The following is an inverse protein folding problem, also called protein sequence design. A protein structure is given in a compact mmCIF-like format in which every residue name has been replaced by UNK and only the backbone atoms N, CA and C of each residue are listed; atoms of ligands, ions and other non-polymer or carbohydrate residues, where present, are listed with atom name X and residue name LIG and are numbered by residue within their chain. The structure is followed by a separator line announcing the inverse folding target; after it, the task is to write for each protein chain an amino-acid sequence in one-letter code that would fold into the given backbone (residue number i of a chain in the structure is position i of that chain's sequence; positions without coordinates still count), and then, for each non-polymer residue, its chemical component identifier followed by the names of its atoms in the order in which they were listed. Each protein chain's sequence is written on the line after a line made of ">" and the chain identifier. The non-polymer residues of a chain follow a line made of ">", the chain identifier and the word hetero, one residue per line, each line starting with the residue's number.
data_IF_638324683502
#
_entry.id   IF_638324683502
#
_cell.length_a   1.000
_cell.length_b   1.000
_cell.length_c   1.000
_cell.angle_alpha   90.00
_cell.angle_beta   90.00
_cell.angle_gamma   90.00
#
_symmetry.space_group_name_H-M   'P 1'
#
loop_
_entity.id
_entity.type
_entity.pdbx_description
1 polymer ?
#
# COMPACT_ATOMS: atom_id res chain seq x y z
N UNK A 1 11.60 5.65 11.13
CA UNK A 1 11.92 6.02 9.84
C UNK A 1 13.40 6.68 9.52
N UNK A 2 13.12 7.95 9.99
CA UNK A 2 14.12 9.22 9.96
C UNK A 2 15.89 8.42 10.50
N UNK A 3 15.26 8.19 11.73
CA UNK A 3 17.02 7.46 12.00
C UNK A 3 17.71 6.02 10.87
N UNK A 4 16.44 5.67 10.07
CA UNK A 4 17.09 4.45 9.72
C UNK A 4 18.14 5.22 8.05
N UNK A 5 17.19 6.28 7.85
CA UNK A 5 17.24 7.26 6.76
C UNK A 5 18.93 7.45 7.09
N UNK A 6 18.84 8.47 8.33
CA UNK A 6 20.14 9.06 9.08
C UNK A 6 21.05 7.80 9.06
N UNK A 7 21.13 6.47 9.39
CA UNK A 7 21.92 5.49 9.26
C UNK A 7 22.27 5.03 7.78
N UNK A 8 21.84 5.83 7.05
CA UNK A 8 22.47 5.26 5.95
C UNK A 8 21.49 4.19 4.54
N UNK A 9 20.00 4.10 5.33
CA UNK A 9 19.47 3.71 4.50
C UNK A 9 18.81 4.22 3.42
N UNK A 10 18.33 4.39 2.05
CA UNK A 10 17.45 5.17 1.31
C UNK A 10 16.35 5.03 2.30
N UNK A 11 15.46 6.24 1.31
CA UNK A 11 14.39 6.35 1.94
C UNK A 11 13.48 5.34 1.88
N UNK A 12 13.31 4.15 0.73
CA UNK A 12 12.65 3.62 0.41
C UNK A 12 12.65 1.74 0.74
N UNK A 13 14.15 2.18 1.01
CA UNK A 13 14.81 0.51 2.19
C UNK A 13 14.19 0.94 3.73
N UNK A 14 14.66 2.52 4.15
CA UNK A 14 13.64 2.66 5.90
C UNK A 14 12.19 2.12 5.37
N UNK A 15 11.07 2.67 4.54
CA UNK A 15 9.90 2.50 4.95
C UNK A 15 9.89 0.89 4.77
N UNK A 16 10.30 -0.10 4.06
CA UNK A 16 10.09 -1.49 3.87
C UNK A 16 10.70 -2.14 5.21
N UNK A 17 11.82 -1.29 6.02
CA UNK A 17 12.40 -1.80 7.50
C UNK A 17 11.41 -1.74 8.34
N UNK A 18 10.61 -0.36 8.21
CA UNK A 18 9.67 0.16 9.15
C UNK A 18 8.52 -0.84 9.19
N UNK A 19 7.90 -1.11 7.89
CA UNK A 19 6.69 -1.56 7.82
C UNK A 19 7.34 -3.25 8.01
N UNK A 20 8.00 -4.08 7.74
CA UNK A 20 8.72 -5.51 8.64
C UNK A 20 8.29 -5.50 9.66
N UNK A 21 9.24 -4.53 10.58
CA UNK A 21 9.42 -4.25 12.14
C UNK A 21 7.72 -4.66 12.42
N UNK A 22 7.30 -2.98 11.99
CA UNK A 22 5.84 -3.30 12.67
C UNK A 22 5.02 -4.29 12.50
N UNK A 23 5.40 -5.25 11.40
CA UNK A 23 4.48 -6.23 10.94
C UNK A 23 4.64 -7.51 12.16
N UNK A 24 5.93 -7.90 12.33
CA UNK A 24 6.86 -8.56 13.08
C UNK A 24 6.13 -8.61 14.79
N UNK A 25 6.21 -7.24 15.09
CA UNK A 25 5.35 -6.33 16.52
C UNK A 25 3.86 -7.07 16.18
N UNK A 26 3.11 -6.84 15.29
CA UNK A 26 1.94 -7.09 15.17
C UNK A 26 1.60 -8.75 15.20
N UNK A 27 2.19 -9.61 14.70
CA UNK A 27 1.57 -10.69 15.35
C UNK A 27 2.07 -11.20 15.98
N UNK A 28 1.93 -10.59 17.23
CA UNK A 28 2.47 -11.22 19.17
C UNK A 28 1.06 -10.13 19.42
N UNK A 29 0.30 -9.44 18.24
CA UNK A 29 -0.53 -8.54 19.21
C UNK A 29 -2.10 -9.83 18.97
N UNK A 30 -2.35 -9.59 20.47
CA UNK A 30 -3.57 -10.32 20.68
C UNK A 30 -5.25 -9.45 20.74
N UNK A 31 -5.35 -8.35 20.68
CA UNK A 31 -6.12 -7.52 19.85
C UNK A 31 -6.63 -7.31 18.82
N UNK A 32 -7.69 -7.42 18.60
CA UNK A 32 -8.71 -8.31 17.27
C UNK A 32 -8.73 -7.00 16.29
N UNK A 33 -9.00 -5.64 17.26
CA UNK A 33 -8.75 -4.37 16.14
C UNK A 33 -7.94 -3.94 16.10
N UNK A 34 -6.82 -3.88 16.67
CA UNK A 34 -5.30 -3.39 16.29
C UNK A 34 -4.98 -4.78 15.15
N UNK A 35 -5.15 -5.62 14.87
CA UNK A 35 -5.32 -6.94 13.50
C UNK A 35 -5.37 -6.19 12.81
N UNK A 36 -7.17 -5.63 12.64
CA UNK A 36 -7.53 -5.45 11.66
C UNK A 36 -6.62 -4.16 11.06
N UNK A 37 -6.43 -3.38 11.87
CA UNK A 37 -5.74 -1.92 11.60
C UNK A 37 -4.16 -2.44 10.72
N UNK A 38 -4.04 -3.24 10.70
CA UNK A 38 -2.87 -3.63 10.32
C UNK A 38 -2.76 -3.46 8.77
N UNK A 39 -3.91 -3.96 8.07
CA UNK A 39 -3.85 -3.70 6.38
C UNK A 39 -4.25 -2.28 5.91
N UNK A 40 -4.51 -1.39 7.10
CA UNK A 40 -4.18 -0.13 6.49
C UNK A 40 -3.12 0.54 6.77
N UNK A 41 -2.25 -0.15 7.76
CA UNK A 41 -0.60 0.44 7.97
C UNK A 41 0.28 -0.30 6.63
N UNK A 42 -0.58 -1.07 6.02
CA UNK A 42 0.43 -2.22 5.17
C UNK A 42 0.70 -0.78 3.28
N UNK A 43 -1.18 -0.82 3.46
CA UNK A 43 -1.82 0.41 3.01
C UNK A 43 -0.94 1.66 2.11
N UNK A 44 -0.67 2.38 3.38
CA UNK A 44 0.19 3.61 4.08
C UNK A 44 1.35 3.48 3.85
N UNK A 45 2.28 2.43 4.15
CA UNK A 45 3.63 2.17 3.69
C UNK A 45 3.79 1.57 2.37
N UNK A 46 3.35 1.01 1.53
CA UNK A 46 3.03 0.57 -0.03
C UNK A 46 2.65 2.12 -0.76
N UNK A 47 1.81 3.19 -0.40
CA UNK A 47 1.30 4.34 -0.87
C UNK A 47 2.88 5.29 -0.65
N UNK A 48 3.26 5.19 0.55
CA UNK A 48 4.52 5.77 0.54
C UNK A 48 6.00 5.24 -0.35
N UNK A 49 5.74 4.18 -0.39
CA UNK A 49 6.73 3.49 -1.19
C UNK A 49 6.50 3.88 -2.74
N UNK A 50 5.30 4.22 -3.44
CA UNK A 50 4.70 4.06 -4.99
C UNK A 50 5.20 5.84 -5.18
N UNK A 51 5.12 6.86 -3.67
CA UNK A 51 5.64 7.96 -4.08
C UNK A 51 6.98 7.92 -4.33
N UNK A 52 7.77 7.56 -3.02
CA UNK A 52 9.23 7.34 -3.37
C UNK A 52 9.91 7.00 -4.50
N UNK A 53 9.22 5.92 -4.96
CA UNK A 53 9.46 5.35 -6.46
C UNK A 53 8.99 6.08 -8.02
N UNK A 54 8.65 7.29 -7.25
CA UNK A 54 8.25 7.96 -8.13
C UNK A 54 7.22 7.68 -9.19
N UNK A 55 6.09 6.63 -8.65
CA UNK A 55 4.97 6.04 -9.54
C UNK A 55 3.92 6.46 -8.58
N UNK A 56 3.55 7.43 -9.02
CA UNK A 56 1.93 8.41 -8.31
C UNK A 56 0.97 7.69 -8.44
N UNK A 57 -0.31 7.51 -8.24
CA UNK A 57 -1.29 7.05 -8.30
C UNK A 57 -1.64 7.75 -10.20
N UNK A 58 -1.32 8.76 -10.55
CA UNK A 58 -1.75 9.51 -11.52
C UNK A 58 -0.84 8.73 -12.63
N UNK A 59 0.13 7.67 -12.42
CA UNK A 59 0.68 6.77 -13.35
C UNK A 59 0.38 5.98 -13.12
N UNK A 60 -0.77 5.28 -12.58
CA UNK A 60 -1.41 3.96 -12.51
C UNK A 60 -2.71 4.08 -13.72
N UNK A 61 -3.44 5.97 -12.93
CA UNK A 61 -4.77 6.12 -13.68
C UNK A 61 -4.61 6.22 -14.99
N UNK A 62 -3.43 7.08 -15.66
CA UNK A 62 -2.91 7.05 -16.74
C UNK A 62 -2.88 5.93 -17.76
N UNK A 63 -2.29 4.77 -17.30
CA UNK A 63 -2.27 3.79 -17.73
C UNK A 63 -3.57 2.74 -18.23
N UNK A 64 -4.53 2.89 -17.22
CA UNK A 64 -5.98 2.49 -17.40
C UNK A 64 -6.47 2.03 -18.57
N UNK A 65 -6.92 1.03 -19.11
CA UNK A 65 -7.59 1.00 -20.48
C UNK A 65 -9.29 1.31 -19.75
N UNK A 66 -9.86 1.83 -20.92
CA UNK A 66 -11.39 1.79 -20.79
C UNK A 66 -12.41 0.61 -20.43
N UNK A 67 -13.15 0.25 -19.20
CA UNK A 67 -13.87 -0.70 -18.97
C UNK A 67 -12.75 -1.76 -18.42
N UNK A 68 -12.26 -1.21 -17.57
CA UNK A 68 -10.91 -2.15 -16.86
C UNK A 68 -11.53 -2.94 -15.65
N UNK A 69 -10.98 -4.34 -15.29
CA UNK A 69 -11.21 -4.88 -14.07
C UNK A 69 -9.95 -5.18 -13.53
N UNK A 70 -10.13 -4.89 -12.13
CA UNK A 70 -8.90 -4.88 -11.86
C UNK A 70 -8.32 -6.14 -10.98
N UNK A 71 -7.69 -6.67 -11.09
CA UNK A 71 -7.01 -8.07 -10.27
C UNK A 71 -6.05 -7.90 -9.43
N UNK A 72 -6.48 -8.28 -8.22
CA UNK A 72 -5.11 -7.70 -7.08
C UNK A 72 -5.29 -9.39 -5.99
N UNK A 73 -4.41 -9.16 -5.41
CA UNK A 73 -4.10 -10.29 -3.90
C UNK A 73 -5.31 -9.18 -2.71
N UNK A 74 -5.05 -8.44 -2.72
CA UNK A 74 -5.92 -7.35 -1.43
C UNK A 74 -5.71 -6.07 -2.12
N UNK A 75 -6.70 -5.41 -1.48
CA UNK A 75 -7.10 -3.99 -1.95
C UNK A 75 -7.75 -3.31 -0.62
N UNK A 76 -6.93 -2.30 -0.27
CA UNK A 76 -7.77 -1.54 0.51
C UNK A 76 -8.86 -0.58 -0.08
N UNK A 77 -9.76 0.06 0.79
CA UNK A 77 -10.76 0.97 0.21
C UNK A 77 -10.31 2.49 -0.41
N UNK A 78 -9.27 2.15 0.31
CA UNK A 78 -8.45 3.82 0.10
C UNK A 78 -7.25 3.52 -1.43
N UNK A 79 -6.61 2.56 -1.74
CA UNK A 79 -6.00 2.67 -2.35
C UNK A 79 -7.29 2.46 -3.71
N UNK A 80 -8.56 1.44 -3.62
CA UNK A 80 -9.63 2.16 -4.84
C UNK A 80 -9.97 3.36 -5.19
N UNK A 81 -9.86 3.99 -3.89
CA UNK A 81 -10.19 5.98 -4.83
C UNK A 81 -8.96 6.24 -5.95
N UNK A 82 -7.98 5.83 -5.57
CA UNK A 82 -6.70 6.51 -6.53
C UNK A 82 -6.76 5.52 -8.18
N UNK A 83 -8.00 4.97 -8.59
CA UNK A 83 -8.10 4.47 -9.71
C UNK A 83 -9.59 5.82 -10.07
N UNK A 84 -9.20 5.63 -11.66
CA UNK A 84 -10.58 6.69 -12.00
C UNK A 84 -11.73 5.70 -12.37
N UNK A 85 -12.74 6.08 -11.55
CA UNK A 85 -14.20 5.41 -11.61
C UNK A 85 -14.93 5.38 -13.19
N UNK A 86 -14.52 6.13 -14.29
CA UNK A 86 -15.40 5.95 -15.38
C UNK A 86 -14.32 4.81 -16.05
N UNK A 87 -13.28 4.78 -15.86
CA UNK A 87 -12.51 3.44 -16.41
C UNK A 87 -12.63 2.14 -15.86
N UNK A 88 -12.93 1.60 -14.49
CA UNK A 88 -13.15 0.69 -13.90
C UNK A 88 -14.31 0.38 -13.95
N UNK A 89 -14.68 -1.36 -14.06
CA UNK A 89 -16.01 -2.11 -14.45
C UNK A 89 -16.11 -2.96 -12.85
N UNK A 90 -15.09 -3.05 -12.40
CA UNK A 90 -14.88 -3.98 -11.47
C UNK A 90 -13.39 -4.33 -10.90
N UNK A 91 -13.67 -5.10 -9.75
CA UNK A 91 -12.60 -5.91 -8.84
C UNK A 91 -12.58 -7.36 -8.44
N UNK A 92 -11.48 -7.79 -8.90
CA UNK A 92 -11.57 -8.94 -8.19
C UNK A 92 -10.35 -9.32 -7.05
N UNK A 93 -10.20 -9.81 -6.15
CA UNK A 93 -9.96 -9.81 -5.13
C UNK A 93 -9.82 -11.61 -4.50
N UNK A 94 -8.66 -11.89 -4.36
CA UNK A 94 -7.93 -13.14 -3.90
C UNK A 94 -8.46 -13.16 -2.45
N UNK A 95 -9.26 -13.93 -1.91
CA UNK A 95 -9.47 -14.80 -0.84
C UNK A 95 -8.63 -15.41 -0.15
#
# INVERSE_FOLDING_TARGET
>A
LEEAIRNGLTAEAAVEKVQSDMRARMLHMTDPYLRERMSDFDDLANRLLRQLMGRGPEDVAASLPKDAILVARSMGAAELLDYPRDKLRGVVLED
#
